data_IF_508439410620
#
_entry.id   IF_508439410620
#
_cell.length_a   1.000
_cell.length_b   1.000
_cell.length_c   1.000
_cell.angle_alpha   90.00
_cell.angle_beta   90.00
_cell.angle_gamma   90.00
#
_symmetry.space_group_name_H-M   'P 1'
#
loop_
_entity.id
_entity.type
_entity.pdbx_description
1 polymer ?
#
# COMPACT_ATOMS: atom_id res chain seq x y z
N UNK A 1 14.47 24.32 -5.85
CA UNK A 1 15.71 23.96 -5.56
C UNK A 1 16.03 23.17 -4.92
N UNK A 2 15.53 21.36 -5.43
CA UNK A 2 16.26 20.65 -4.41
C UNK A 2 17.68 20.23 -4.23
N UNK A 3 19.03 20.50 -2.92
CA UNK A 3 19.79 20.31 -3.48
C UNK A 3 19.88 18.27 -2.83
N UNK A 4 20.49 18.34 -4.13
CA UNK A 4 21.03 16.85 -3.95
C UNK A 4 22.03 16.87 -3.18
N UNK A 5 21.79 16.12 -2.06
CA UNK A 5 22.62 15.56 -0.68
C UNK A 5 23.04 13.98 -1.90
N UNK A 6 24.21 14.23 -1.48
CA UNK A 6 25.10 12.76 -2.30
C UNK A 6 24.10 11.51 -2.47
N UNK A 7 23.68 11.00 -3.76
CA UNK A 7 22.46 9.82 -3.63
C UNK A 7 23.05 8.82 -2.45
N UNK A 8 23.95 8.38 -2.69
CA UNK A 8 24.57 7.12 -2.32
C UNK A 8 25.06 7.36 -0.56
N UNK A 9 25.24 8.72 -0.57
CA UNK A 9 25.19 8.38 1.71
C UNK A 9 23.61 8.43 2.00
N UNK A 10 22.65 9.20 1.57
CA UNK A 10 21.46 9.12 1.54
C UNK A 10 20.69 7.62 1.38
N UNK A 11 21.24 6.75 0.31
CA UNK A 11 21.08 5.26 0.43
C UNK A 11 21.73 4.55 1.87
N UNK A 12 22.45 4.65 1.69
CA UNK A 12 23.43 4.13 2.99
C UNK A 12 22.70 3.97 4.45
N UNK A 13 22.25 6.15 4.54
CA UNK A 13 21.39 6.08 6.03
C UNK A 13 20.39 5.31 6.16
N UNK A 14 19.45 5.13 5.30
CA UNK A 14 18.28 4.59 5.05
C UNK A 14 18.06 2.67 5.55
N UNK A 15 19.59 2.18 4.88
CA UNK A 15 19.91 0.92 4.69
C UNK A 15 20.39 0.96 7.11
N UNK A 16 21.05 1.43 7.06
CA UNK A 16 21.49 1.74 8.33
C UNK A 16 20.76 1.59 9.46
N UNK A 17 19.60 2.93 9.22
CA UNK A 17 19.05 2.94 9.95
C UNK A 17 17.77 2.34 10.59
N UNK A 18 17.08 1.67 9.04
CA UNK A 18 16.41 -0.10 8.84
C UNK A 18 16.84 -1.02 9.71
N UNK A 19 18.32 -1.25 9.36
CA UNK A 19 19.11 -2.31 10.27
C UNK A 19 19.06 -1.96 11.92
N UNK A 20 19.24 -0.82 12.24
CA UNK A 20 18.91 -0.27 13.82
C UNK A 20 17.70 -0.38 14.08
N UNK A 21 16.77 -0.67 13.53
CA UNK A 21 15.35 -0.89 13.62
C UNK A 21 14.92 -1.78 13.51
N UNK A 22 15.28 -2.98 12.70
CA UNK A 22 15.50 -4.28 12.94
C UNK A 22 15.94 -4.66 13.86
N UNK A 23 17.60 -4.60 14.65
CA UNK A 23 18.10 -4.89 15.69
C UNK A 23 17.42 -4.66 16.67
N UNK A 24 16.88 -3.86 16.92
CA UNK A 24 15.94 -3.28 18.13
C UNK A 24 14.86 -3.55 18.44
N UNK A 25 14.09 -3.62 17.11
CA UNK A 25 12.71 -4.91 17.40
C UNK A 25 13.25 -6.12 17.88
N UNK A 26 14.00 -7.16 16.84
CA UNK A 26 14.64 -8.50 17.07
C UNK A 26 15.36 -8.30 18.97
N UNK A 27 15.67 -7.47 19.46
CA UNK A 27 16.21 -7.07 20.88
C UNK A 27 14.89 -7.34 22.01
N UNK A 28 13.91 -6.77 21.42
CA UNK A 28 12.26 -6.19 22.19
C UNK A 28 12.61 -5.30 22.69
N UNK A 29 13.34 -4.31 21.88
CA UNK A 29 13.10 -2.66 22.48
C UNK A 29 12.06 -2.28 21.89
N UNK A 30 11.12 -2.40 22.72
CA UNK A 30 9.69 -1.33 22.10
C UNK A 30 9.99 0.60 22.37
N UNK A 31 10.35 0.84 20.68
CA UNK A 31 10.22 2.26 20.51
C UNK A 31 8.89 2.90 20.62
N UNK A 32 8.73 4.52 21.26
CA UNK A 32 7.25 4.92 22.03
C UNK A 32 7.21 5.21 20.43
N UNK A 33 5.66 5.53 20.49
CA UNK A 33 4.96 5.86 19.01
C UNK A 33 5.60 5.31 17.69
N UNK A 34 5.71 4.04 18.15
CA UNK A 34 5.51 3.19 16.12
C UNK A 34 6.57 3.53 15.76
N UNK A 35 7.98 3.92 16.44
CA UNK A 35 9.01 4.59 15.74
C UNK A 35 9.49 3.12 15.30
N UNK A 36 9.99 2.08 15.95
CA UNK A 36 10.28 1.23 15.34
C UNK A 36 9.88 0.54 13.99
N UNK A 37 8.34 0.48 13.77
CA UNK A 37 7.90 -0.05 12.48
C UNK A 37 8.00 1.13 11.55
N UNK A 38 8.62 2.49 11.32
CA UNK A 38 8.75 3.58 10.89
C UNK A 38 10.13 3.46 10.55
N UNK A 39 10.92 3.24 11.61
CA UNK A 39 12.25 2.70 11.06
C UNK A 39 12.35 1.74 9.80
N UNK A 40 11.76 0.86 10.18
CA UNK A 40 11.72 -0.56 9.07
C UNK A 40 11.27 -0.43 7.96
N UNK A 41 9.95 0.59 7.90
CA UNK A 41 9.33 0.98 6.78
C UNK A 41 10.36 2.12 6.12
N UNK A 42 11.23 2.43 6.19
CA UNK A 42 12.24 3.43 5.62
C UNK A 42 12.52 3.11 4.45
N UNK A 43 13.15 2.04 4.11
CA UNK A 43 13.91 1.90 2.53
C UNK A 43 12.49 1.01 1.76
N UNK A 44 10.92 0.70 2.22
CA UNK A 44 10.21 1.19 1.64
C UNK A 44 10.21 2.04 0.56
N UNK A 45 9.77 2.89 1.37
CA UNK A 45 9.75 4.62 0.88
C UNK A 45 10.80 4.88 0.32
N UNK A 46 11.84 4.78 0.52
CA UNK A 46 12.78 5.25 -0.04
C UNK A 46 13.24 4.60 -2.05
N UNK A 47 12.59 3.11 -1.69
CA UNK A 47 12.11 2.50 -2.88
C UNK A 47 11.36 3.09 -3.99
N UNK A 48 10.35 3.63 -3.59
CA UNK A 48 9.01 4.09 -4.18
C UNK A 48 9.69 5.69 -4.68
N UNK A 49 10.50 6.04 -4.25
CA UNK A 49 10.81 7.43 -4.82
C UNK A 49 12.12 7.25 -5.70
N UNK A 50 12.58 6.06 -5.38
CA UNK A 50 13.68 5.79 -7.04
C UNK A 50 12.71 4.80 -7.87
N UNK A 51 11.87 4.36 -7.90
CA UNK A 51 10.83 4.09 -8.75
C UNK A 51 10.44 5.32 -9.70
N UNK A 52 9.94 6.29 -9.15
CA UNK A 52 9.07 7.61 -9.46
C UNK A 52 10.41 8.10 -10.54
N UNK A 53 11.63 8.29 -9.70
CA UNK A 53 13.38 8.74 -10.42
C UNK A 53 13.27 8.68 -11.77
N UNK A 54 13.29 7.01 -11.17
CA UNK A 54 13.47 6.67 -12.64
C UNK A 54 12.85 6.25 -13.88
N UNK A 55 11.84 7.06 -13.95
CA UNK A 55 10.70 6.46 -14.62
C UNK A 55 9.81 5.31 -15.09
N UNK A 56 10.32 4.73 -14.42
CA UNK A 56 9.66 2.77 -14.63
C UNK A 56 8.10 2.30 -14.59
N UNK A 57 7.83 3.75 -14.31
CA UNK A 57 6.35 3.94 -14.03
C UNK A 57 5.49 4.34 -15.16
N UNK A 58 6.17 4.78 -16.65
CA UNK A 58 5.49 5.18 -18.00
C UNK A 58 5.43 3.58 -18.76
N UNK A 59 4.07 4.00 -19.26
CA UNK A 59 3.48 2.25 -20.10
C UNK A 59 4.29 2.79 -21.11
N UNK A 60 5.39 1.65 -21.74
CA UNK A 60 5.85 1.39 -23.34
C UNK A 60 5.04 -0.05 -23.79
N UNK A 61 4.85 -0.45 -24.71
CA UNK A 61 4.23 -1.56 -25.66
C UNK A 61 5.57 -2.19 -25.92
N UNK A 62 6.91 -2.19 -25.94
CA UNK A 62 7.93 -2.71 -25.69
C UNK A 62 8.21 -3.23 -24.78
N UNK A 63 7.59 -3.19 -23.62
CA UNK A 63 7.89 -3.57 -21.57
C UNK A 63 7.02 -4.97 -21.31
N UNK A 64 5.93 -5.33 -22.75
CA UNK A 64 5.10 -6.10 -22.29
C UNK A 64 5.75 -7.87 -21.92
N UNK A 65 7.02 -7.87 -22.53
CA UNK A 65 7.56 -9.16 -21.80
C UNK A 65 8.42 -9.31 -20.89
N UNK A 66 8.45 -8.12 -20.34
CA UNK A 66 9.22 -7.17 -18.95
C UNK A 66 8.05 -7.80 -18.01
N UNK A 67 6.85 -7.38 -18.41
CA UNK A 67 5.77 -7.34 -17.67
C UNK A 67 5.13 -8.75 -16.97
N UNK A 68 5.13 -9.59 -18.45
CA UNK A 68 5.40 -10.45 -18.40
C UNK A 68 6.18 -11.66 -17.37
N UNK A 69 7.36 -11.54 -17.46
CA UNK A 69 8.42 -11.69 -16.38
C UNK A 69 8.27 -11.43 -15.42
N UNK A 70 7.99 -10.41 -14.90
CA UNK A 70 7.41 -10.40 -13.39
C UNK A 70 6.53 -11.09 -12.73
N UNK A 71 5.45 -11.63 -13.41
CA UNK A 71 4.18 -12.65 -12.72
C UNK A 71 5.34 -14.02 -11.85
N UNK A 72 6.18 -14.49 -12.88
CA UNK A 72 6.95 -15.47 -11.99
C UNK A 72 7.43 -15.43 -10.63
N UNK A 73 8.19 -13.49 -10.83
CA UNK A 73 8.68 -13.51 -9.36
C UNK A 73 7.70 -13.32 -8.32
N UNK A 74 6.41 -12.64 -9.15
CA UNK A 74 5.28 -12.35 -7.81
C UNK A 74 4.95 -13.43 -7.44
N UNK A 75 4.64 -15.02 -8.16
CA UNK A 75 4.40 -16.29 -7.29
C UNK A 75 5.55 -16.44 -6.72
N UNK A 76 7.08 -16.28 -6.74
CA UNK A 76 7.84 -16.84 -6.32
C UNK A 76 8.11 -15.86 -4.91
N UNK A 77 7.85 -14.90 -4.78
CA UNK A 77 7.40 -13.75 -3.72
C UNK A 77 6.40 -14.17 -2.74
N UNK A 78 5.68 -14.75 -3.21
CA UNK A 78 4.25 -15.43 -2.78
C UNK A 78 4.57 -16.03 -2.07
N UNK A 79 5.42 -17.80 -2.94
CA UNK A 79 5.96 -18.58 -1.87
C UNK A 79 6.46 -18.63 -0.58
N UNK A 80 7.77 -17.30 -1.23
CA UNK A 80 8.44 -17.25 0.05
C UNK A 80 8.17 -16.15 1.20
N UNK A 81 7.25 -15.43 0.70
CA UNK A 81 6.15 -14.74 1.94
C UNK A 81 6.34 -15.29 3.48
N UNK A 82 7.29 -14.97 4.24
CA UNK A 82 6.80 -15.32 6.05
C UNK A 82 5.46 -14.13 5.81
N UNK A 83 4.33 -14.93 7.01
CA UNK A 83 3.60 -14.02 7.69
C UNK A 83 4.27 -12.89 8.82
N UNK A 84 4.03 -11.52 8.33
CA UNK A 84 4.35 -10.29 9.31
C UNK A 84 3.36 -9.41 9.84
N UNK A 85 3.68 -9.24 11.09
CA UNK A 85 2.51 -8.08 11.50
C UNK A 85 3.61 -7.18 12.23
N UNK A 86 3.71 -6.09 11.14
CA UNK A 86 4.85 -4.83 11.55
C UNK A 86 3.95 -3.94 12.92
N UNK A 87 2.98 -4.02 12.93
CA UNK A 87 2.67 -2.82 14.25
C UNK A 87 2.89 -3.74 14.86
N UNK A 88 3.13 -5.03 15.78
CA UNK A 88 3.36 -6.03 16.91
C UNK A 88 5.06 -6.13 16.49
N UNK A 89 5.84 -5.74 15.60
CA UNK A 89 7.29 -5.88 15.23
C UNK A 89 6.94 -7.24 15.51
N UNK A 90 6.04 -8.44 15.00
CA UNK A 90 6.57 -9.73 14.62
C UNK A 90 7.47 -9.43 12.89
N UNK A 91 8.15 -9.63 12.94
CA UNK A 91 9.31 -9.67 11.83
C UNK A 91 9.62 -11.32 11.22
N UNK A 92 9.92 -11.23 10.06
CA UNK A 92 10.46 -12.81 9.56
C UNK A 92 11.88 -12.79 9.69
N UNK A 93 12.00 -14.20 10.05
CA UNK A 93 13.51 -14.42 10.23
C UNK A 93 14.42 -13.49 9.25
N UNK A 94 14.47 -13.57 7.71
CA UNK A 94 15.49 -12.97 7.42
C UNK A 94 15.10 -11.34 6.65
N UNK A 95 16.22 -10.91 7.49
CA UNK A 95 16.14 -9.25 6.97
C UNK A 95 15.56 -9.02 5.53
N UNK A 96 16.60 -9.55 4.60
CA UNK A 96 16.94 -9.31 3.12
C UNK A 96 15.22 -9.75 2.37
N UNK A 97 15.17 -10.74 3.05
CA UNK A 97 13.82 -11.71 2.48
C UNK A 97 12.64 -11.14 2.74
N UNK A 98 12.77 -9.93 3.86
CA UNK A 98 11.75 -9.21 4.14
C UNK A 98 11.62 -8.42 2.78
N UNK A 99 12.64 -7.21 2.67
CA UNK A 99 12.47 -6.40 1.77
C UNK A 99 12.34 -6.95 0.43
N UNK A 100 12.95 -7.76 -0.07
CA UNK A 100 13.02 -8.47 -1.58
C UNK A 100 11.72 -9.07 -1.46
N UNK A 101 10.64 -9.43 -0.50
CA UNK A 101 9.16 -9.91 -1.10
C UNK A 101 8.47 -8.54 -0.66
N UNK A 102 9.07 -7.72 0.03
CA UNK A 102 7.86 -6.48 0.13
C UNK A 102 8.22 -5.26 -1.20
N UNK A 103 9.57 -5.24 -1.59
CA UNK A 103 9.57 -4.32 -2.86
C UNK A 103 9.26 -5.43 -4.38
N UNK A 104 9.35 -6.70 -4.32
CA UNK A 104 8.86 -7.23 -5.19
C UNK A 104 7.78 -7.81 -5.44
N UNK A 105 6.96 -7.86 -4.36
CA UNK A 105 5.95 -7.86 -4.35
C UNK A 105 4.93 -6.48 -4.69
N UNK A 106 5.50 -5.56 -4.43
CA UNK A 106 5.06 -4.23 -4.75
C UNK A 106 4.47 -3.92 -6.22
N UNK A 107 5.89 -4.35 -6.91
CA UNK A 107 6.58 -4.48 -8.16
C UNK A 107 5.31 -5.17 -8.67
N UNK A 108 5.66 -5.97 -8.55
CA UNK A 108 4.42 -7.58 -9.29
C UNK A 108 3.15 -6.37 -8.77
N UNK A 109 2.47 -6.02 -8.36
CA UNK A 109 0.82 -5.32 -8.39
C UNK A 109 1.68 -4.24 -9.54
N UNK A 110 1.97 -3.50 -8.98
CA UNK A 110 2.25 -2.14 -10.20
C UNK A 110 2.00 -2.51 -11.64
N UNK A 111 2.71 -3.46 -12.09
CA UNK A 111 3.23 -4.40 -13.44
C UNK A 111 1.40 -5.04 -13.42
N UNK A 112 0.66 -5.55 -12.64
CA UNK A 112 -0.36 -6.13 -13.27
C UNK A 112 -1.32 -5.13 -13.05
N UNK A 113 -0.99 -4.01 -12.38
CA UNK A 113 -2.17 -3.00 -12.71
C UNK A 113 -1.82 -2.45 -14.52
N UNK A 114 -0.79 -2.61 -14.78
CA UNK A 114 -0.55 -1.85 -16.16
C UNK A 114 -0.89 -2.99 -17.04
N UNK A 115 -0.67 -4.43 -17.22
CA UNK A 115 -1.31 -5.24 -18.03
C UNK A 115 -3.02 -5.23 -18.00
N UNK A 116 -3.89 -4.96 -16.99
CA UNK A 116 -4.79 -5.09 -16.31
C UNK A 116 -5.23 -3.66 -17.22
N UNK A 117 -4.81 -2.58 -17.08
CA UNK A 117 -5.09 -1.07 -17.50
C UNK A 117 -6.10 -0.51 -16.65
N UNK A 118 -7.60 -0.99 -16.81
CA UNK A 118 -8.16 0.07 -16.33
C UNK A 118 -9.33 -1.17 -16.40
N UNK A 119 -9.40 -1.26 -14.99
CA UNK A 119 -10.47 -1.46 -13.72
C UNK A 119 -11.42 -0.86 -13.04
N UNK A 120 -12.99 -0.62 -13.58
CA UNK A 120 -13.77 1.10 -13.38
C UNK A 120 -13.55 0.20 -11.89
N UNK A 121 -14.00 -0.56 -11.51
CA UNK A 121 -14.46 -0.52 -10.21
C UNK A 121 -12.92 -0.44 -9.04
N UNK A 122 -12.03 -1.10 -9.17
CA UNK A 122 -10.81 -0.75 -8.43
C UNK A 122 -10.34 0.36 -8.29
N UNK A 123 -10.69 1.46 -9.58
CA UNK A 123 -9.70 2.83 -10.32
C UNK A 123 -11.33 3.31 -9.00
N UNK A 124 -12.24 3.29 -9.23
CA UNK A 124 -13.09 3.76 -8.28
C UNK A 124 -12.83 3.84 -6.91
N UNK A 125 -12.33 2.84 -6.13
CA UNK A 125 -11.78 2.56 -4.77
C UNK A 125 -11.02 3.32 -4.52
N UNK A 126 -9.46 3.27 -5.60
CA UNK A 126 -8.03 3.48 -5.69
C UNK A 126 -8.55 5.36 -5.41
N UNK A 127 -9.14 5.65 -6.40
CA UNK A 127 -9.49 7.61 -6.47
C UNK A 127 -9.77 7.55 -5.12
N UNK A 128 -11.12 6.94 -4.41
CA UNK A 128 -11.25 7.36 -3.12
C UNK A 128 -10.60 6.92 -1.74
N UNK A 129 -9.48 6.34 -2.13
CA UNK A 129 -8.95 5.40 -0.69
C UNK A 129 -8.01 5.88 0.47
N UNK A 130 -8.59 7.07 0.41
CA UNK A 130 -8.10 7.71 1.65
C UNK A 130 -9.52 7.88 2.77
N UNK A 131 -10.60 7.75 2.05
CA UNK A 131 -12.03 7.76 2.58
C UNK A 131 -11.89 6.20 2.86
N UNK A 132 -11.57 5.10 2.18
CA UNK A 132 -12.21 3.81 2.53
C UNK A 132 -11.10 2.79 3.36
N UNK A 133 -9.89 3.54 3.32
CA UNK A 133 -8.72 3.83 4.57
C UNK A 133 -9.08 4.06 6.12
N UNK A 134 -9.86 5.63 6.04
CA UNK A 134 -10.65 5.78 7.25
C UNK A 134 -12.02 5.25 7.41
N UNK A 135 -12.29 4.80 6.82
CA UNK A 135 -13.72 4.00 7.18
C UNK A 135 -13.92 2.74 7.00
N UNK A 136 -13.69 1.56 6.19
CA UNK A 136 -13.11 0.25 6.36
C UNK A 136 -13.30 -0.19 7.56
N UNK A 137 -12.69 -0.09 8.68
CA UNK A 137 -12.19 -0.58 9.75
C UNK A 137 -13.56 -0.54 11.01
N UNK A 138 -14.03 0.83 10.74
CA UNK A 138 -14.94 0.49 11.73
C UNK A 138 -16.30 -0.28 11.15
N UNK A 139 -16.81 0.05 9.93
CA UNK A 139 -17.81 -0.94 8.83
C UNK A 139 -17.50 -2.33 8.93
N UNK A 140 -16.25 -2.29 9.02
CA UNK A 140 -16.12 -4.18 8.90
C UNK A 140 -16.22 -4.30 10.42
N UNK A 141 -15.78 -3.94 11.41
CA UNK A 141 -16.06 -4.52 13.18
C UNK A 141 -17.17 -4.53 13.39
N UNK A 142 -18.50 -3.44 12.97
CA UNK A 142 -19.83 -3.85 13.35
C UNK A 142 -20.66 -4.90 12.18
N UNK A 143 -20.09 -4.98 11.33
CA UNK A 143 -20.51 -6.38 10.30
C UNK A 143 -20.34 -7.25 11.33
N UNK A 144 -18.92 -7.87 11.46
CA UNK A 144 -18.62 -8.60 11.98
C UNK A 144 -19.14 -9.09 13.73
N UNK A 145 -19.20 -7.65 14.25
CA UNK A 145 -20.17 -8.03 15.47
C UNK A 145 -21.51 -8.28 15.48
N UNK A 146 -22.44 -8.03 14.32
CA UNK A 146 -23.35 -8.59 14.13
C UNK A 146 -23.66 -9.62 13.54
N UNK A 147 -23.01 -10.22 12.37
CA UNK A 147 -22.81 -11.29 12.02
C UNK A 147 -22.45 -12.46 12.36
N UNK A 148 -21.10 -12.51 13.73
CA UNK A 148 -20.55 -13.48 14.40
C UNK A 148 -21.30 -14.26 15.02
N UNK A 149 -22.68 -13.46 15.60
CA UNK A 149 -23.95 -14.69 16.06
C UNK A 149 -24.96 -15.41 15.62
N UNK A 150 -25.01 -15.23 14.36
CA UNK A 150 -25.57 -15.64 13.17
C UNK A 150 -25.17 -16.81 12.23
N UNK A 151 -23.63 -16.61 12.28
CA UNK A 151 -23.07 -17.56 11.64
C UNK A 151 -21.80 -18.23 11.98
N UNK A 152 -21.53 -19.59 12.06
CA UNK A 152 -20.15 -20.11 12.64
C UNK A 152 -18.83 -19.06 11.63
N UNK A 153 -17.70 -19.09 12.79
CA UNK A 153 -16.50 -18.06 11.75
C UNK A 153 -16.07 -19.25 10.84
N UNK A 154 -15.80 -18.63 9.52
CA UNK A 154 -15.49 -19.24 8.40
C UNK A 154 -15.10 -18.27 7.17
N UNK A 155 -14.84 -19.23 6.22
CA UNK A 155 -14.74 -18.22 4.62
C UNK A 155 -15.29 -17.71 4.28
N UNK A 156 -17.33 -18.28 4.75
CA UNK A 156 -18.00 -17.62 3.96
C UNK A 156 -18.83 -16.53 4.58
N UNK A 157 -18.47 -16.68 6.06
CA UNK A 157 -18.66 -15.00 6.50
C UNK A 157 -18.26 -13.89 6.64
N UNK A 158 -16.57 -14.09 6.38
CA UNK A 158 -15.39 -13.39 5.75
C UNK A 158 -15.74 -12.72 4.75
N UNK A 159 -16.29 -13.11 3.70
CA UNK A 159 -16.43 -13.04 2.17
C UNK A 159 -17.90 -12.46 2.34
N UNK A 160 -18.92 -12.50 3.15
CA UNK A 160 -20.46 -12.19 2.90
C UNK A 160 -20.15 -10.41 3.82
N UNK A 161 -19.00 -10.50 4.90
CA UNK A 161 -18.72 -9.30 5.48
C UNK A 161 -18.15 -7.57 4.82
N UNK A 162 -16.85 -8.63 3.89
CA UNK A 162 -16.23 -8.36 3.02
C UNK A 162 -17.05 -7.42 2.03
N UNK A 163 -18.11 -8.05 1.52
CA UNK A 163 -19.11 -7.87 0.32
C UNK A 163 -20.01 -6.71 0.54
N UNK A 164 -20.51 -7.08 1.62
CA UNK A 164 -21.16 -6.18 2.87
C UNK A 164 -19.81 -4.58 3.16
N UNK A 165 -19.14 -4.44 3.13
CA UNK A 165 -18.25 -3.62 3.52
C UNK A 165 -17.88 -3.09 2.28
N UNK A 166 -17.45 -3.92 1.18
CA UNK A 166 -17.52 -3.11 0.23
C UNK A 166 -18.79 -1.96 -0.46
N UNK A 167 -19.92 -2.81 -0.66
CA UNK A 167 -21.17 -2.25 -1.15
C UNK A 167 -21.58 -0.78 0.00
N UNK A 168 -21.11 -0.86 1.38
CA UNK A 168 -21.34 0.47 2.63
C UNK A 168 -20.39 1.33 2.09
N UNK A 169 -18.88 1.19 1.41
CA UNK A 169 -18.18 2.08 1.34
C UNK A 169 -18.60 2.70 -0.04
N UNK A 170 -19.19 2.12 -1.03
CA UNK A 170 -19.59 3.22 -2.17
C UNK A 170 -21.01 3.96 -1.68
N UNK A 171 -22.03 3.77 -0.39
CA UNK A 171 -22.69 4.44 0.08
C UNK A 171 -21.62 6.08 0.67
N UNK A 172 -20.68 5.41 1.53
CA UNK A 172 -20.16 6.41 2.63
C UNK A 172 -19.41 7.60 1.61
N UNK A 173 -18.73 6.97 0.57
CA UNK A 173 -18.30 7.08 0.04
C UNK A 173 -18.41 8.70 -0.88
N UNK A 174 -19.93 8.43 -1.55
CA UNK A 174 -20.97 9.48 -2.16
C UNK A 174 -21.28 9.91 -1.37
N UNK A 175 -21.28 9.69 0.38
CA UNK A 175 -21.87 10.57 1.04
C UNK A 175 -21.13 11.50 1.65
N UNK A 176 -19.72 11.48 1.90
CA UNK A 176 -18.69 11.94 1.80
C UNK A 176 -17.99 13.18 1.03
N UNK A 177 -17.82 12.32 0.01
CA UNK A 177 -18.18 13.52 -1.50
C UNK A 177 -19.27 14.68 -1.73
N UNK A 178 -20.51 14.39 -1.23
CA UNK A 178 -21.78 15.12 -0.88
C UNK A 178 -21.13 16.64 -0.13
N UNK A 179 -21.21 15.71 1.29
CA UNK A 179 -21.69 16.82 2.65
C UNK A 179 -20.05 17.44 2.95
N UNK A 180 -19.18 16.46 2.52
CA UNK A 180 -17.45 16.57 3.34
C UNK A 180 -16.69 16.64 2.12
N UNK A 181 -16.83 17.60 1.09
CA UNK A 181 -15.42 17.23 0.28
C UNK A 181 -14.28 17.77 0.77
N UNK A 182 -14.21 18.89 2.06
CA UNK A 182 -12.96 19.07 2.31
C UNK A 182 -11.94 18.17 2.87
N UNK A 183 -12.78 17.12 4.28
CA UNK A 183 -12.50 16.41 4.39
C UNK A 183 -11.60 14.97 3.76
N UNK A 184 -12.41 15.03 2.56
CA UNK A 184 -12.02 14.00 1.47
C UNK A 184 -11.05 14.30 0.57
N UNK A 185 -10.15 15.56 0.97
CA UNK A 185 -9.16 16.30 -0.43
C UNK A 185 -9.75 16.62 -1.60
N UNK A 186 -11.08 16.17 -1.90
CA UNK A 186 -12.04 16.32 -3.24
C UNK A 186 -11.81 17.38 -3.64
N UNK A 187 -11.59 19.25 -3.20
CA UNK A 187 -11.66 20.35 -3.37
C UNK A 187 -10.41 20.38 -4.59
N UNK A 188 -10.94 20.31 -5.77
CA UNK A 188 -10.47 20.95 -6.69
C UNK A 188 -9.53 22.16 -6.74
N UNK A 189 -8.27 22.08 -5.81
CA UNK A 189 -8.00 23.40 -5.72
C UNK A 189 -6.96 23.83 -6.86
N UNK A 190 -6.98 23.50 -8.00
CA UNK A 190 -6.58 23.76 -8.78
C UNK A 190 -7.65 23.60 -10.38
N UNK A 191 -8.14 25.17 -10.81
CA UNK A 191 -9.43 25.19 -11.36
C UNK A 191 -8.76 24.47 -12.80
N UNK A 192 -9.44 23.81 -13.58
CA UNK A 192 -9.34 22.79 -14.98
C UNK A 192 -8.80 24.12 -15.66
N UNK A 193 -9.36 25.27 -15.76
CA UNK A 193 -9.09 26.47 -16.56
C UNK A 193 -8.36 26.98 -17.54
N UNK A 194 -7.06 26.07 -16.44
CA UNK A 194 -5.50 26.96 -17.02
C UNK A 194 -4.68 25.76 -18.06
N UNK A 195 -5.69 24.37 -18.09
CA UNK A 195 -4.87 23.42 -18.98
C UNK A 195 -5.67 23.21 -20.64
N UNK A 196 -6.28 24.48 -20.88
CA UNK A 196 -6.64 24.26 -22.78
C UNK A 196 -6.09 25.16 -23.58
N UNK A 197 -5.06 25.93 -23.01
CA UNK A 197 -4.25 27.15 -23.68
C UNK A 197 -2.52 26.51 -23.31
N UNK A 198 -2.69 25.53 -24.28
CA UNK A 198 -1.07 25.37 -24.45
C UNK A 198 -0.78 24.33 -25.64
#
# INVERSE_FOLDING_TARGET
MQRFINSWKLDIAVWVIAIGGWLAAKSGIVLPYYLGTALISLPFFHAGTWLKREELLPYSSRDKYLYASILPLGVAVWLLAEPIRLHELILPTHFLGFYFCGIGGTLTIVFLCKILRHIPPIAYFGRFSIIVFGTHWPIYHTYRHIFEHFFPDGDLLYGLIFALTMITEIVVIELLRRFAPRFTAQKECISTARFHTL
#
